data_IF_849852661301
#
_entry.id   IF_849852661301
#
_cell.length_a   1.000
_cell.length_b   1.000
_cell.length_c   1.000
_cell.angle_alpha   90.00
_cell.angle_beta   90.00
_cell.angle_gamma   90.00
#
_symmetry.space_group_name_H-M   'P 1'
#
loop_
_entity.id
_entity.type
_entity.pdbx_description
1 polymer ?
#
# COMPACT_ATOMS: atom_id res chain seq x y z
N UNK A 1 24.58 -13.63 -7.31
CA UNK A 1 23.46 -14.98 -7.19
C UNK A 1 23.56 -15.61 -6.33
N UNK A 2 25.48 -16.25 -6.42
CA UNK A 2 25.45 -17.50 -5.38
C UNK A 2 26.07 -17.10 -3.93
N UNK A 3 26.39 -15.29 -3.89
CA UNK A 3 26.50 -15.30 -2.03
C UNK A 3 24.82 -15.01 -1.31
N UNK A 4 23.51 -14.16 -2.28
CA UNK A 4 22.62 -14.38 -1.79
C UNK A 4 21.66 -15.97 -1.83
N UNK A 5 21.84 -16.71 -2.41
CA UNK A 5 21.13 -18.15 -2.63
C UNK A 5 21.62 -18.79 -1.11
N UNK A 6 23.11 -18.49 -0.84
CA UNK A 6 23.77 -18.92 0.76
C UNK A 6 23.03 -18.63 1.78
N UNK A 7 22.56 -16.99 1.51
CA UNK A 7 22.00 -16.44 2.77
C UNK A 7 21.01 -16.65 2.99
N UNK A 8 19.70 -16.60 2.24
CA UNK A 8 18.59 -17.16 2.11
C UNK A 8 18.36 -18.71 2.33
N UNK A 9 18.95 -19.58 2.23
CA UNK A 9 19.31 -21.02 2.56
C UNK A 9 18.98 -21.05 3.54
N UNK A 10 20.12 -19.69 4.74
CA UNK A 10 20.02 -20.19 5.90
C UNK A 10 18.67 -19.66 6.82
N UNK A 11 17.23 -18.98 5.69
CA UNK A 11 16.63 -18.19 6.32
C UNK A 11 15.14 -19.25 6.40
N UNK A 12 15.67 -20.57 7.19
CA UNK A 12 14.69 -21.78 7.27
C UNK A 12 14.09 -21.10 8.53
N UNK A 13 13.01 -20.65 9.45
CA UNK A 13 12.62 -20.42 10.72
C UNK A 13 13.32 -20.66 11.60
N UNK A 14 13.83 -19.65 12.35
CA UNK A 14 15.36 -19.57 13.02
C UNK A 14 14.38 -20.44 14.39
N UNK A 15 15.05 -21.73 14.62
CA UNK A 15 15.52 -22.62 16.19
C UNK A 15 15.60 -21.76 16.40
N UNK A 16 15.58 -20.44 17.48
CA UNK A 16 15.52 -19.48 18.41
C UNK A 16 16.75 -20.38 19.72
N UNK A 17 17.73 -19.71 18.87
CA UNK A 17 18.98 -19.81 19.19
C UNK A 17 19.97 -18.13 19.01
N UNK A 18 20.59 -18.19 20.82
CA UNK A 18 21.11 -16.70 19.80
C UNK A 18 22.24 -16.47 18.59
N UNK A 19 22.75 -17.34 18.24
CA UNK A 19 23.74 -17.32 17.37
C UNK A 19 23.41 -17.15 15.96
N UNK A 20 21.98 -17.64 15.67
CA UNK A 20 20.86 -17.42 14.28
C UNK A 20 20.40 -15.92 14.37
N UNK A 21 20.20 -15.26 15.36
CA UNK A 21 19.71 -14.00 15.02
C UNK A 21 21.16 -13.06 15.08
N UNK A 22 21.93 -13.46 15.44
CA UNK A 22 23.50 -12.85 15.39
C UNK A 22 23.60 -12.67 13.89
N UNK A 23 23.56 -13.94 12.94
CA UNK A 23 23.95 -14.26 11.90
C UNK A 23 22.67 -13.50 11.18
N UNK A 24 21.58 -13.58 11.53
CA UNK A 24 20.32 -12.74 10.87
C UNK A 24 20.68 -11.17 10.74
N UNK A 25 20.91 -10.66 12.24
CA UNK A 25 21.22 -8.78 12.29
C UNK A 25 22.43 -8.94 10.88
N UNK A 26 23.63 -9.44 11.25
CA UNK A 26 24.62 -9.58 10.51
C UNK A 26 24.63 -9.62 9.17
N UNK A 27 23.61 -10.02 8.36
CA UNK A 27 23.42 -10.59 6.93
C UNK A 27 22.27 -8.63 6.99
N UNK A 28 21.38 -8.44 7.64
CA UNK A 28 20.69 -7.65 7.25
C UNK A 28 21.24 -6.16 7.62
N UNK A 29 22.30 -6.26 8.45
CA UNK A 29 23.41 -5.01 8.40
C UNK A 29 24.38 -4.67 7.16
N UNK A 30 24.15 -5.57 6.67
CA UNK A 30 25.65 -5.98 4.98
C UNK A 30 24.17 -5.43 4.10
N UNK A 31 23.09 -5.81 4.31
CA UNK A 31 22.09 -5.49 3.01
C UNK A 31 21.31 -3.87 3.48
N UNK A 32 21.47 -3.26 4.54
CA UNK A 32 21.30 -2.05 4.63
C UNK A 32 22.38 -0.74 4.55
N UNK A 33 23.67 -1.28 4.27
CA UNK A 33 24.76 -1.19 3.50
C UNK A 33 24.85 -0.56 2.01
N UNK A 34 24.08 -1.79 1.62
CA UNK A 34 23.58 -1.59 0.16
C UNK A 34 22.44 0.05 0.04
N UNK A 35 22.82 0.69 -0.49
CA UNK A 35 21.66 1.86 -1.46
C UNK A 35 20.56 1.21 -1.62
N UNK A 36 19.53 1.15 -0.94
CA UNK A 36 18.27 0.89 -1.64
C UNK A 36 17.82 1.40 -3.13
N UNK A 37 18.47 2.51 -3.25
CA UNK A 37 17.94 3.50 -4.41
C UNK A 37 19.44 3.14 -5.36
N UNK A 38 19.94 1.79 -5.55
CA UNK A 38 20.62 1.53 -6.59
C UNK A 38 19.69 0.65 -7.76
N UNK A 39 19.94 0.38 -8.84
CA UNK A 39 19.19 -0.12 -10.40
C UNK A 39 18.62 -1.50 -9.76
N UNK A 40 17.55 -1.28 -9.48
CA UNK A 40 16.75 -2.55 -9.43
C UNK A 40 17.02 -4.05 -10.66
N UNK A 41 17.00 -4.99 -9.65
CA UNK A 41 17.10 -5.97 -10.75
C UNK A 41 16.74 -7.76 -10.20
N UNK A 42 16.29 -8.20 -11.69
CA UNK A 42 14.95 -9.58 -11.29
C UNK A 42 14.27 -9.16 -10.52
N UNK A 43 13.97 -9.95 -9.72
CA UNK A 43 12.79 -9.74 -8.87
C UNK A 43 12.19 -8.51 -8.18
N UNK A 44 13.48 -8.02 -7.92
CA UNK A 44 13.16 -6.64 -7.28
C UNK A 44 12.66 -5.56 -8.24
N UNK A 45 12.93 -5.38 -9.61
CA UNK A 45 12.55 -4.72 -10.62
C UNK A 45 10.75 -4.96 -10.67
N UNK A 46 10.44 -6.23 -10.74
CA UNK A 46 9.37 -6.57 -11.15
C UNK A 46 8.25 -6.94 -9.87
N UNK A 47 8.92 -6.55 -8.20
CA UNK A 47 8.13 -6.26 -6.96
C UNK A 47 7.91 -5.23 -6.79
N UNK A 48 9.17 -4.00 -7.36
CA UNK A 48 8.69 -2.24 -6.74
C UNK A 48 9.39 -1.81 -8.06
N UNK A 49 8.18 -0.25 -7.85
CA UNK A 49 9.32 0.82 -8.34
C UNK A 49 9.42 1.69 -6.95
N UNK A 50 10.48 2.24 -7.26
CA UNK A 50 11.38 3.16 -6.27
C UNK A 50 11.50 4.78 -7.06
N UNK A 51 10.51 5.92 -6.48
CA UNK A 51 10.87 7.04 -7.19
C UNK A 51 11.22 7.38 -5.52
N UNK A 52 12.67 8.06 -5.80
CA UNK A 52 13.76 8.82 -5.22
C UNK A 52 13.90 10.39 -5.73
N UNK A 53 12.63 10.73 -5.27
CA UNK A 53 12.32 12.68 -5.65
C UNK A 53 13.16 13.40 -4.74
N UNK A 54 14.36 13.55 -4.02
CA UNK A 54 14.68 14.03 -3.42
C UNK A 54 16.18 15.04 -3.95
N UNK A 55 15.91 14.50 -4.90
CA UNK A 55 16.87 15.65 -5.99
C UNK A 55 16.53 15.92 -6.74
N UNK A 56 15.20 15.74 -7.54
CA UNK A 56 14.58 16.46 -9.05
C UNK A 56 14.31 18.10 -8.94
N UNK A 57 14.76 18.18 -7.82
CA UNK A 57 14.76 19.60 -8.09
C UNK A 57 16.05 20.26 -7.56
N UNK A 58 17.12 20.94 -8.19
CA UNK A 58 17.75 21.74 -7.78
C UNK A 58 17.55 23.18 -6.70
N UNK A 59 16.44 22.79 -6.04
CA UNK A 59 15.75 23.40 -4.66
C UNK A 59 17.25 23.77 -3.88
N UNK A 60 17.23 24.99 -3.35
CA UNK A 60 17.66 25.23 -1.85
C UNK A 60 17.54 24.34 -1.05
N UNK A 61 16.28 23.48 -1.01
CA UNK A 61 15.99 22.20 0.82
C UNK A 61 16.58 21.43 0.59
N UNK A 62 16.99 20.93 1.99
CA UNK A 62 18.06 19.21 1.71
C UNK A 62 17.40 18.13 1.37
N UNK A 63 17.75 17.11 0.80
CA UNK A 63 16.79 16.01 0.60
C UNK A 63 16.42 15.49 2.05
N UNK A 64 14.37 15.03 2.05
CA UNK A 64 13.68 14.71 2.90
C UNK A 64 13.58 13.46 3.06
N UNK A 65 14.48 13.19 4.41
CA UNK A 65 14.61 11.40 4.72
C UNK A 65 13.70 11.56 5.65
N UNK A 66 12.82 12.60 6.76
CA UNK A 66 11.94 12.58 7.71
C UNK A 66 11.06 11.56 7.73
N UNK A 67 10.37 11.85 6.07
CA UNK A 67 9.02 11.12 5.36
C UNK A 67 10.13 10.10 4.53
N UNK A 68 8.77 8.99 4.34
CA UNK A 68 8.83 7.91 3.62
C UNK A 68 7.56 7.11 3.19
N UNK A 69 7.27 7.27 2.16
CA UNK A 69 6.10 7.10 1.23
C UNK A 69 5.93 5.50 1.28
N UNK A 70 4.82 4.59 0.80
CA UNK A 70 4.34 3.49 0.40
C UNK A 70 3.42 3.12 -0.29
N UNK A 71 3.30 2.98 -1.22
CA UNK A 71 2.08 2.51 -1.92
C UNK A 71 1.95 1.09 -2.25
N UNK A 72 1.18 0.02 -1.66
CA UNK A 72 1.48 -1.86 -1.83
C UNK A 72 0.20 -2.10 -3.05
N UNK A 73 -0.70 -1.19 -3.75
CA UNK A 73 -1.56 -1.30 -4.28
C UNK A 73 -1.16 -0.52 -6.05
N UNK A 74 -0.41 0.17 -5.68
CA UNK A 74 -0.12 1.15 -6.83
C UNK A 74 -0.20 0.28 -8.50
N UNK A 75 -0.19 -1.13 -9.00
CA UNK A 75 -0.52 -1.67 -9.85
C UNK A 75 -1.05 -2.73 -10.23
N UNK A 76 -1.52 -2.46 -11.53
CA UNK A 76 -2.72 -3.63 -11.70
C UNK A 76 -2.42 -4.63 -12.60
N UNK A 77 -0.76 -4.83 -12.85
CA UNK A 77 0.33 -5.73 -13.69
C UNK A 77 0.10 -7.03 -13.16
N UNK A 78 -0.55 -7.65 -14.04
CA UNK A 78 -0.22 -9.37 -13.37
C UNK A 78 1.14 -10.50 -14.04
N UNK A 79 1.55 -9.57 -14.27
CA UNK A 79 3.17 -10.43 -14.74
C UNK A 79 3.17 -11.38 -15.59
N UNK A 80 3.46 -11.83 -17.27
CA UNK A 80 3.73 -12.93 -17.25
C UNK A 80 2.33 -13.76 -17.29
N UNK A 81 0.79 -13.40 -16.78
CA UNK A 81 -0.35 -14.09 -16.67
C UNK A 81 -0.81 -13.63 -18.30
N UNK A 82 -0.95 -14.84 -18.47
CA UNK A 82 -2.57 -14.21 -19.74
C UNK A 82 -3.54 -13.46 -19.95
N UNK A 83 -4.05 -12.92 -20.33
CA UNK A 83 -5.13 -12.35 -20.54
C UNK A 83 -6.27 -12.66 -21.27
N UNK A 84 -7.56 -13.32 -20.65
CA UNK A 84 -8.85 -13.48 -21.51
C UNK A 84 -9.45 -12.04 -21.23
N UNK A 85 -10.24 -12.00 -22.20
CA UNK A 85 -10.60 -10.89 -22.60
C UNK A 85 -11.90 -11.04 -21.45
N UNK A 86 -12.21 -11.40 -20.01
CA UNK A 86 -12.94 -11.23 -19.25
C UNK A 86 -12.20 -10.54 -17.72
N UNK A 87 -10.41 -11.12 -18.10
CA UNK A 87 -9.38 -10.10 -17.10
C UNK A 87 -9.37 -8.63 -17.08
N UNK A 88 -9.56 -7.71 -18.48
CA UNK A 88 -9.74 -6.77 -18.27
C UNK A 88 -9.99 -6.37 -17.63
N UNK A 89 -11.49 -6.52 -17.54
CA UNK A 89 -12.49 -5.40 -16.78
C UNK A 89 -12.09 -5.33 -15.21
N UNK A 90 -11.68 -6.24 -14.70
CA UNK A 90 -11.41 -6.74 -13.16
C UNK A 90 -10.39 -5.96 -12.97
N UNK A 91 -8.64 -6.33 -13.98
CA UNK A 91 -7.83 -5.23 -14.29
C UNK A 91 -7.67 -3.68 -14.07
N UNK A 92 -9.03 -3.07 -14.79
CA UNK A 92 -8.85 -2.00 -14.57
C UNK A 92 -10.17 -1.31 -13.48
N UNK A 93 -10.25 -1.90 -12.51
CA UNK A 93 -10.95 -1.86 -11.47
C UNK A 93 -10.60 -1.81 -9.98
N UNK A 94 -11.22 -1.31 -9.19
CA UNK A 94 -10.52 -0.71 -7.73
C UNK A 94 -9.74 -2.35 -6.82
N UNK A 95 -10.58 -3.71 -7.44
CA UNK A 95 -10.22 -5.04 -6.86
C UNK A 95 -8.51 -4.95 -7.53
N UNK A 96 -7.94 -4.69 -8.61
CA UNK A 96 -6.89 -4.82 -8.97
C UNK A 96 -5.82 -4.43 -8.41
N UNK A 97 -6.18 -3.14 -8.00
CA UNK A 97 -5.02 -1.59 -7.92
C UNK A 97 -5.92 -0.32 -7.05
N UNK A 98 -4.93 0.50 -6.40
CA UNK A 98 -5.89 1.63 -5.99
C UNK A 98 -5.81 2.64 -7.32
N UNK A 99 -6.77 3.10 -7.61
CA UNK A 99 -7.39 3.71 -8.65
C UNK A 99 -6.23 5.04 -8.52
N UNK A 100 -5.78 5.86 -9.05
CA UNK A 100 -4.60 7.08 -9.12
C UNK A 100 -3.91 6.96 -7.70
N UNK A 101 -3.92 6.03 -6.80
CA UNK A 101 -2.98 6.10 -5.81
C UNK A 101 -1.59 6.35 -5.95
N UNK A 102 -0.85 5.43 -7.55
CA UNK A 102 0.36 5.64 -8.13
C UNK A 102 0.40 7.37 -8.51
N UNK A 103 -0.30 7.93 -8.68
CA UNK A 103 -0.02 9.40 -9.91
C UNK A 103 -0.15 10.01 -8.50
N UNK A 104 -0.92 10.09 -7.20
CA UNK A 104 -0.77 10.57 -5.87
C UNK A 104 0.30 10.55 -5.29
N UNK A 105 0.84 9.47 -5.33
CA UNK A 105 2.32 9.04 -4.27
C UNK A 105 3.52 9.36 -5.25
N UNK A 106 3.30 9.69 -6.48
CA UNK A 106 4.57 9.88 -6.67
C UNK A 106 4.15 11.43 -6.30
N UNK A 107 3.23 12.33 -6.73
CA UNK A 107 3.41 13.85 -6.84
C UNK A 107 3.30 14.15 -5.42
N UNK A 108 3.31 13.46 -4.22
CA UNK A 108 3.10 14.20 -3.31
C UNK A 108 4.81 13.18 -2.79
N UNK A 109 5.25 12.63 -3.39
CA UNK A 109 6.93 12.41 -2.68
C UNK A 109 7.97 13.58 -3.56
N UNK A 110 7.40 14.45 -4.77
CA UNK A 110 7.93 15.14 -5.65
C UNK A 110 7.86 16.42 -4.79
N UNK A 111 6.42 16.51 -3.87
CA UNK A 111 6.38 17.86 -3.49
C UNK A 111 7.13 17.76 -1.71
N UNK A 112 6.93 16.30 -1.31
CA UNK A 112 7.39 16.50 -0.04
C UNK A 112 9.30 16.11 0.07
N UNK A 113 9.95 16.07 -1.77
CA UNK A 113 10.94 15.66 -1.63
C UNK A 113 11.56 14.35 -1.27
N UNK A 114 10.85 13.43 -1.14
CA UNK A 114 11.11 11.99 -0.34
C UNK A 114 11.23 11.23 -1.01
N UNK A 115 11.32 9.89 -0.77
CA UNK A 115 11.28 8.65 -1.22
C UNK A 115 9.78 7.92 -1.28
N UNK A 116 9.14 7.44 -2.39
CA UNK A 116 8.63 6.22 -2.26
C UNK A 116 8.32 5.25 -2.60
N UNK A 117 8.17 3.88 -2.36
CA UNK A 117 8.21 2.75 -2.63
C UNK A 117 7.02 2.20 -3.00
N UNK A 118 6.62 1.67 -4.28
CA UNK A 118 5.73 1.19 -5.01
C UNK A 118 5.56 -0.11 -5.38
N UNK A 119 4.35 -0.59 -5.23
CA UNK A 119 4.15 -2.30 -5.89
C UNK A 119 4.47 -2.24 -7.17
N UNK A 120 4.95 -2.63 -7.74
CA UNK A 120 4.88 -2.89 -9.43
C UNK A 120 4.26 -4.49 -10.21
N UNK A 121 3.28 -4.81 -9.18
CA UNK A 121 2.57 -5.96 -9.44
C UNK A 121 0.83 -5.50 -8.89
N UNK A 122 -0.06 -5.78 -9.45
CA UNK A 122 -1.50 -6.64 -8.86
C UNK A 122 -1.77 -7.23 -7.66
N UNK A 123 -2.49 -6.60 -7.06
CA UNK A 123 -2.79 -7.52 -5.65
C UNK A 123 -3.30 -8.69 -5.44
N UNK A 124 -4.29 -8.92 -6.42
CA UNK A 124 -4.75 -10.08 -7.04
C UNK A 124 -3.76 -11.45 -6.85
N UNK A 125 -2.28 -11.17 -7.57
CA UNK A 125 -1.54 -11.80 -7.50
C UNK A 125 -1.33 -12.46 -6.03
N UNK A 126 -1.04 -11.09 -5.13
CA UNK A 126 -0.52 -11.55 -3.67
C UNK A 126 -0.81 -9.86 -2.90
N UNK A 127 -1.57 -9.79 -2.09
CA UNK A 127 -1.96 -8.25 -1.45
C UNK A 127 -0.58 -8.47 -0.58
N UNK A 128 0.48 -7.35 -0.81
CA UNK A 128 1.15 -7.28 0.02
C UNK A 128 1.24 -6.14 1.44
N UNK A 129 -0.25 -5.77 1.72
CA UNK A 129 -0.49 -5.20 2.50
C UNK A 129 -1.78 -6.11 3.39
N UNK A 130 -1.51 -7.68 3.18
CA UNK A 130 -2.03 -8.81 4.03
C UNK A 130 -1.03 -9.52 4.39
N UNK A 131 -0.96 -10.10 5.79
CA UNK A 131 -0.02 -10.74 6.44
C UNK A 131 0.04 -12.02 5.68
N UNK A 132 1.56 -12.65 5.95
CA UNK A 132 1.74 -13.77 4.97
C UNK A 132 0.43 -14.92 5.88
N UNK A 133 -0.21 -14.42 7.02
CA UNK A 133 -1.03 -15.80 7.65
C UNK A 133 -2.54 -15.81 7.37
N UNK A 134 -2.73 -14.97 6.92
CA UNK A 134 -3.94 -13.66 6.35
C UNK A 134 -4.60 -15.49 4.96
N UNK A 135 -6.09 -15.55 5.49
CA UNK A 135 -7.08 -15.98 4.33
C UNK A 135 -6.77 -15.19 3.05
N UNK A 136 -6.66 -13.89 3.15
CA UNK A 136 -6.88 -12.95 2.00
C UNK A 136 -5.60 -12.86 1.53
N UNK A 137 -4.47 -13.04 1.71
CA UNK A 137 -3.44 -13.25 1.49
C UNK A 137 -2.93 -13.00 -0.27
N UNK A 138 -3.95 -14.08 -0.65
CA UNK A 138 -4.41 -14.51 -2.11
C UNK A 138 -5.59 -14.54 -2.59
N UNK A 139 -5.99 -13.17 -2.89
CA UNK A 139 -7.41 -13.01 -2.92
C UNK A 139 -8.08 -14.07 -3.16
N UNK A 140 -8.86 -14.93 -2.19
CA UNK A 140 -10.07 -15.60 -3.71
C UNK A 140 -11.14 -14.76 -4.29
N UNK A 141 -10.35 -14.49 -5.31
CA UNK A 141 -11.87 -14.32 -6.23
C UNK A 141 -12.48 -15.71 -7.03
N UNK A 142 -13.06 -16.39 -6.38
CA UNK A 142 -14.07 -17.10 -6.58
C UNK A 142 -15.01 -16.42 -7.04
N UNK A 143 -15.44 -15.93 -7.83
CA UNK A 143 -16.73 -15.29 -8.80
C UNK A 143 -17.79 -16.22 -8.27
N UNK A 144 -18.72 -16.74 -7.52
CA UNK A 144 -19.40 -17.33 -6.54
C UNK A 144 -20.66 -17.35 -7.20
N UNK A 145 -20.69 -18.21 -8.14
CA UNK A 145 -21.96 -18.72 -8.41
C UNK A 145 -22.33 -20.40 -7.93
N UNK A 146 -23.14 -19.61 -6.90
CA UNK A 146 -23.71 -20.91 -6.26
C UNK A 146 -24.73 -20.68 -4.93
N UNK A 147 -26.29 -19.95 -5.46
CA UNK A 147 -27.67 -19.32 -4.85
C UNK A 147 -27.42 -17.87 -3.90
N UNK A 148 -26.94 -17.23 -5.50
CA UNK A 148 -27.94 -15.85 -4.90
C UNK A 148 -28.86 -16.16 -5.06
N UNK A 149 -30.08 -15.18 -4.24
CA UNK A 149 -31.02 -15.42 -4.10
C UNK A 149 -31.57 -14.39 -5.17
N UNK A 150 -32.42 -14.61 -5.79
CA UNK A 150 -33.31 -13.83 -6.95
C UNK A 150 -33.20 -12.46 -6.55
N UNK A 151 -33.56 -12.41 -5.55
CA UNK A 151 -34.09 -11.02 -4.65
C UNK A 151 -32.88 -10.10 -4.62
N UNK A 152 -31.51 -10.76 -4.71
CA UNK A 152 -30.24 -9.47 -4.73
C UNK A 152 -30.00 -9.22 -5.93
N UNK A 153 -30.61 -9.88 -6.91
CA UNK A 153 -30.11 -9.12 -8.24
C UNK A 153 -30.30 -7.53 -8.29
N UNK A 154 -31.41 -6.98 -8.00
CA UNK A 154 -32.20 -5.91 -7.64
C UNK A 154 -30.96 -4.78 -7.17
N UNK A 155 -30.36 -5.19 -6.27
CA UNK A 155 -29.81 -3.96 -5.53
C UNK A 155 -27.63 -4.00 -6.23
N UNK A 156 -27.54 -5.13 -6.62
CA UNK A 156 -25.80 -5.02 -6.71
C UNK A 156 -25.98 -5.65 -8.61
N UNK A 157 -26.19 -5.10 -9.39
CA UNK A 157 -25.53 -4.62 -10.54
C UNK A 157 -24.82 -4.50 -10.93
N UNK A 158 -23.41 -5.31 -10.81
CA UNK A 158 -21.82 -4.83 -11.38
C UNK A 158 -21.73 -5.85 -11.83
N UNK A 159 -21.66 -5.79 -13.34
CA UNK A 159 -21.65 -6.91 -14.32
C UNK A 159 -20.40 -7.87 -14.51
N UNK A 160 -19.78 -9.05 -14.47
CA UNK A 160 -19.17 -9.83 -15.00
C UNK A 160 -19.77 -11.01 -15.95
N UNK A 161 -20.71 -11.41 -15.24
CA UNK A 161 -20.83 -13.34 -15.98
C UNK A 161 -20.70 -13.45 -17.42
N UNK A 162 -19.86 -14.66 -17.62
CA UNK A 162 -20.08 -15.30 -18.94
C UNK A 162 -21.20 -15.98 -18.77
N UNK A 163 -22.11 -16.17 -20.35
CA UNK A 163 -23.28 -16.83 -20.48
C UNK A 163 -23.05 -18.26 -20.36
N UNK A 164 -22.10 -18.79 -20.11
CA UNK A 164 -21.65 -20.50 -19.96
C UNK A 164 -21.52 -20.57 -18.14
N UNK A 165 -21.23 -19.59 -17.42
CA UNK A 165 -21.28 -19.91 -15.59
C UNK A 165 -20.06 -19.97 -15.15
N UNK A 166 -19.28 -20.06 -16.28
CA UNK A 166 -17.74 -19.86 -15.80
C UNK A 166 -17.11 -18.52 -15.75
N UNK A 167 -16.81 -17.88 -14.39
CA UNK A 167 -16.11 -17.43 -14.01
C UNK A 167 -14.50 -17.58 -13.27
N UNK A 168 -13.95 -17.59 -13.57
CA UNK A 168 -12.64 -18.08 -12.89
C UNK A 168 -11.28 -17.49 -13.54
N UNK A 169 -10.82 -16.34 -12.90
CA UNK A 169 -9.60 -16.32 -12.86
C UNK A 169 -8.82 -17.45 -11.94
N UNK A 170 -8.44 -18.32 -12.19
CA UNK A 170 -7.98 -19.43 -11.59
C UNK A 170 -6.51 -19.24 -11.34
N UNK A 171 -6.46 -18.11 -10.43
CA UNK A 171 -4.74 -17.39 -9.37
C UNK A 171 -5.23 -18.58 -8.25
N UNK A 172 -5.35 -19.33 -7.83
CA UNK A 172 -5.65 -19.36 -6.81
C UNK A 172 -4.65 -21.22 -6.79
N UNK A 173 -3.57 -21.43 -7.28
CA UNK A 173 -3.24 -23.28 -7.29
C UNK A 173 -2.12 -22.98 -6.17
N UNK A 174 -2.43 -23.47 -5.30
CA UNK A 174 -1.34 -23.71 -3.72
C UNK A 174 -0.09 -23.79 -4.19
N UNK A 175 0.50 -24.35 -5.57
CA UNK A 175 1.56 -24.53 -5.84
C UNK A 175 2.25 -22.75 -6.27
N UNK A 176 1.67 -21.94 -6.98
CA UNK A 176 1.76 -20.98 -7.54
C UNK A 176 1.81 -19.62 -6.20
N UNK A 177 1.36 -19.82 -5.19
CA UNK A 177 1.48 -18.88 -3.74
C UNK A 177 2.86 -19.19 -3.36
N UNK A 178 3.92 -20.05 -3.42
CA UNK A 178 5.19 -19.98 -2.57
C UNK A 178 5.86 -19.05 -3.71
N UNK A 179 5.79 -19.32 -5.31
CA UNK A 179 6.50 -18.62 -5.92
C UNK A 179 6.14 -17.17 -5.55
N UNK A 180 4.80 -16.96 -5.97
CA UNK A 180 3.99 -15.38 -5.43
C UNK A 180 4.87 -14.31 -4.15
N UNK A 181 4.65 -15.22 -3.29
CA UNK A 181 5.45 -15.38 -1.86
C UNK A 181 6.81 -14.74 -1.86
N UNK A 182 8.40 -15.47 -2.41
CA UNK A 182 9.29 -15.75 -3.38
C UNK A 182 9.68 -14.58 -3.90
N UNK A 183 8.25 -14.35 -5.00
CA UNK A 183 9.07 -12.99 -5.92
C UNK A 183 8.70 -11.66 -6.08
N UNK A 184 7.40 -11.42 -5.12
CA UNK A 184 6.49 -10.35 -5.14
C UNK A 184 6.93 -10.30 -3.56
N UNK A 185 6.19 -10.56 -3.19
CA UNK A 185 5.96 -10.07 -1.64
C UNK A 185 7.33 -9.84 -0.87
N UNK A 186 8.13 -11.03 -0.53
CA UNK A 186 9.07 -10.78 0.16
C UNK A 186 9.81 -10.11 -0.39
N UNK A 187 10.19 -9.73 -1.58
CA UNK A 187 10.83 -8.58 -2.22
C UNK A 187 10.56 -7.08 -2.29
N UNK A 188 9.10 -7.10 -2.16
CA UNK A 188 8.73 -5.97 -1.62
C UNK A 188 8.78 -5.07 -0.56
N UNK A 189 8.25 -5.94 1.04
CA UNK A 189 8.69 -6.04 2.36
C UNK A 189 10.52 -6.08 2.57
N UNK A 190 11.02 -6.85 1.81
CA UNK A 190 12.59 -6.49 1.74
C UNK A 190 13.01 -5.32 1.45
N UNK A 191 12.21 -4.63 0.25
CA UNK A 191 13.11 -3.14 -0.03
C UNK A 191 12.59 -2.30 1.15
N UNK A 192 11.19 -2.49 1.31
CA UNK A 192 10.42 -1.32 2.37
C UNK A 192 11.51 -1.56 3.54
N UNK A 193 11.95 -2.66 4.28
CA UNK A 193 12.50 -2.74 5.03
C UNK A 193 14.14 -2.06 5.04
N UNK A 194 14.76 -2.19 3.86
CA UNK A 194 16.38 -1.75 3.24
C UNK A 194 15.85 -0.35 3.10
N UNK A 195 14.57 0.38 3.06
CA UNK A 195 14.37 2.05 2.78
C UNK A 195 14.54 2.61 4.49
N UNK A 196 13.48 2.01 5.25
CA UNK A 196 13.69 1.80 6.63
C UNK A 196 14.99 1.87 7.24
N UNK A 197 15.51 1.12 7.31
CA UNK A 197 17.02 0.78 8.05
C UNK A 197 17.79 2.53 7.19
N UNK A 198 17.90 2.28 5.86
CA UNK A 198 18.59 3.24 5.32
C UNK A 198 18.06 5.21 5.45
N UNK A 199 17.44 5.51 5.66
CA UNK A 199 16.32 6.61 5.80
C UNK A 199 15.89 6.74 7.27
N UNK A 200 16.26 6.26 8.26
CA UNK A 200 15.59 6.90 9.12
C UNK A 200 14.15 7.42 9.64
N UNK A 201 13.15 6.83 9.37
CA UNK A 201 11.86 7.99 8.74
C UNK A 201 11.51 7.84 10.24
N UNK A 202 11.10 9.72 10.25
CA UNK A 202 10.14 10.46 11.47
C UNK A 202 8.86 9.65 11.21
N UNK A 203 8.29 9.88 9.48
CA UNK A 203 6.91 9.37 9.41
C UNK A 203 7.26 8.62 7.87
N UNK A 204 6.60 8.11 8.48
CA UNK A 204 5.79 6.63 7.33
C UNK A 204 4.23 7.08 6.95
N UNK A 205 4.33 7.01 5.15
CA UNK A 205 3.03 7.27 5.26
C UNK A 205 2.47 6.21 3.80
N UNK A 206 1.45 5.15 4.24
CA UNK A 206 0.91 4.15 3.68
C UNK A 206 -0.12 4.43 2.68
N UNK A 207 0.06 5.05 1.24
CA UNK A 207 -1.20 5.40 0.42
C UNK A 207 -1.94 4.99 0.10
N UNK A 208 -2.90 4.72 -0.11
CA UNK A 208 -4.34 4.00 -0.42
C UNK A 208 -5.42 4.38 -1.23
N UNK A 209 -6.02 4.04 -1.94
CA UNK A 209 -7.36 5.14 -2.29
C UNK A 209 -8.50 3.95 -2.53
N UNK A 210 -9.95 4.60 -2.49
CA UNK A 210 -11.07 3.80 -2.53
C UNK A 210 -12.34 4.54 -3.18
N UNK A 211 -13.37 3.04 -3.62
CA UNK A 211 -14.25 3.88 -4.62
C UNK A 211 -15.04 4.03 -3.90
N UNK A 212 -16.01 5.55 -4.60
CA UNK A 212 -16.91 6.48 -3.39
C UNK A 212 -17.74 5.46 -3.78
N UNK A 213 -18.85 4.91 -2.51
CA UNK A 213 -19.88 3.88 -2.50
C UNK A 213 -21.09 4.83 -2.40
N UNK A 214 -21.09 6.13 -2.72
CA UNK A 214 -22.42 7.09 -2.72
C UNK A 214 -23.44 6.40 -3.71
N UNK A 215 -23.30 5.84 -5.01
CA UNK A 215 -24.03 4.89 -5.64
C UNK A 215 -24.30 3.42 -5.06
N UNK A 216 -23.93 3.16 -4.32
CA UNK A 216 -24.36 1.92 -3.70
C UNK A 216 -25.50 2.47 -2.44
N UNK A 217 -25.08 3.50 -1.53
CA UNK A 217 -26.38 3.39 -0.33
C UNK A 217 -26.68 4.65 -0.35
N UNK A 218 -27.91 5.13 -1.33
CA UNK A 218 -28.38 6.16 -1.41
C UNK A 218 -29.24 7.13 -0.16
N UNK A 219 -29.46 6.09 0.89
CA UNK A 219 -30.22 5.96 2.35
C UNK A 219 -29.20 6.90 3.11
N UNK A 220 -27.55 6.56 3.03
CA UNK A 220 -26.83 6.58 3.43
C UNK A 220 -25.64 7.65 3.19
N UNK A 221 -26.17 8.24 2.35
CA UNK A 221 -25.07 9.27 1.60
C UNK A 221 -25.23 10.88 2.47
N UNK A 222 -25.90 10.91 3.04
CA UNK A 222 -25.28 12.42 4.38
C UNK A 222 -23.78 12.04 4.72
N UNK A 223 -23.50 10.58 5.11
CA UNK A 223 -22.29 10.71 6.08
C UNK A 223 -20.89 10.89 5.05
N UNK A 224 -20.77 10.78 3.05
CA UNK A 224 -20.01 10.78 2.15
C UNK A 224 -20.33 11.31 1.33
N UNK A 225 -20.67 12.86 1.50
CA UNK A 225 -21.12 13.95 0.61
C UNK A 225 -19.74 13.64 -0.75
N UNK A 226 -20.04 14.13 -1.79
CA UNK A 226 -18.72 13.89 -3.05
C UNK A 226 -17.84 14.90 -2.71
N UNK A 227 -17.85 15.89 -1.91
CA UNK A 227 -16.77 16.83 -1.26
C UNK A 227 -16.20 16.16 -0.29
N UNK A 228 -16.22 14.76 0.35
CA UNK A 228 -15.58 14.30 1.99
C UNK A 228 -14.38 13.34 1.19
N UNK A 229 -12.99 13.77 1.94
CA UNK A 229 -11.98 13.12 2.06
C UNK A 229 -11.62 12.31 3.28
N UNK A 230 -11.93 10.71 2.80
CA UNK A 230 -11.74 9.55 4.03
C UNK A 230 -10.09 9.85 4.37
N UNK A 231 -9.62 10.85 4.99
CA UNK A 231 -8.46 10.45 5.46
C UNK A 231 -8.35 9.08 6.98
N UNK A 232 -8.16 8.19 6.69
CA UNK A 232 -8.53 7.57 7.55
C UNK A 232 -6.74 6.52 8.39
N UNK A 233 -6.73 7.65 9.25
CA UNK A 233 -5.48 8.08 9.98
C UNK A 233 -5.01 6.74 10.83
N UNK A 234 -4.34 5.99 10.68
CA UNK A 234 -3.89 4.46 11.59
C UNK A 234 -2.76 4.54 11.66
N UNK A 235 -2.78 5.69 13.10
CA UNK A 235 -1.44 5.38 13.75
C UNK A 235 -1.77 4.63 15.14
N UNK A 236 -0.59 3.71 15.57
CA UNK A 236 -0.23 2.89 16.81
C UNK A 236 0.39 3.74 17.84
N UNK A 237 0.89 5.20 17.49
CA UNK A 237 1.06 6.12 18.87
C UNK A 237 -0.10 6.92 19.18
N UNK A 238 -0.49 7.26 20.30
CA UNK A 238 -1.99 8.31 21.02
C UNK A 238 -1.65 9.48 20.05
N UNK A 239 -0.71 9.78 19.97
CA UNK A 239 -0.59 11.49 19.31
C UNK A 239 -0.66 11.03 17.69
N UNK A 240 -1.48 11.45 17.41
CA UNK A 240 -1.90 11.87 15.81
C UNK A 240 -1.97 13.49 15.48
N UNK A 241 -1.11 13.74 15.27
CA UNK A 241 -0.92 15.51 15.35
C UNK A 241 -1.32 15.68 13.55
N UNK A 242 -1.22 14.85 12.52
CA UNK A 242 -1.22 14.79 11.37
C UNK A 242 -2.73 14.58 11.40
N UNK A 243 -3.45 13.77 11.84
CA UNK A 243 -4.97 13.52 11.59
C UNK A 243 -5.54 15.25 12.52
N UNK A 244 -4.94 15.81 13.21
CA UNK A 244 -6.03 16.47 13.83
C UNK A 244 -5.64 17.73 12.97
N UNK A 245 -4.20 17.96 12.74
CA UNK A 245 -3.51 19.15 11.57
C UNK A 245 -4.67 18.95 9.89
N UNK A 246 -5.00 17.82 9.72
CA UNK A 246 -5.95 17.83 8.45
C UNK A 246 -7.06 18.01 8.76
N UNK A 247 -7.73 18.05 10.30
CA UNK A 247 -9.12 18.11 10.70
C UNK A 247 -9.41 19.67 10.81
N UNK A 248 -8.36 20.38 10.45
CA UNK A 248 -7.89 21.90 10.72
C UNK A 248 -9.46 22.55 9.56
N UNK A 249 -10.15 23.18 9.84
CA UNK A 249 -11.74 23.76 9.84
C UNK A 249 -11.30 24.14 8.27
N UNK A 250 -10.16 25.29 8.27
CA UNK A 250 -9.54 25.85 7.24
C UNK A 250 -9.19 25.17 6.10
N UNK A 251 -8.83 23.66 6.05
CA UNK A 251 -8.32 23.07 4.90
C UNK A 251 -9.71 22.97 3.98
N UNK A 252 -11.26 22.93 4.63
CA UNK A 252 -12.31 22.49 3.96
C UNK A 252 -12.16 20.68 3.52
N UNK A 253 -11.63 20.51 3.91
CA UNK A 253 -11.55 18.91 4.09
C UNK A 253 -12.27 17.76 5.27
N UNK A 254 -12.82 17.27 5.17
CA UNK A 254 -13.54 16.37 6.10
C UNK A 254 -12.98 14.90 6.42
N UNK A 255 -11.83 15.28 7.35
CA UNK A 255 -11.45 14.34 7.93
C UNK A 255 -12.11 13.47 8.46
N UNK A 256 -11.72 11.75 8.45
CA UNK A 256 -12.71 10.70 9.42
C UNK A 256 -11.30 9.63 10.12
N UNK A 257 -10.69 9.88 11.46
CA UNK A 257 -10.03 9.69 11.75
C UNK A 257 -10.53 7.47 12.28
N UNK A 258 -11.43 7.18 12.29
CA UNK A 258 -12.12 6.04 12.43
C UNK A 258 -11.63 4.99 11.84
N UNK A 259 -10.82 3.88 11.89
CA UNK A 259 -11.02 2.41 11.29
C UNK A 259 -11.67 2.04 9.96
N UNK A 260 -12.98 2.16 10.83
CA UNK A 260 -14.19 1.56 10.69
C UNK A 260 -14.82 2.27 9.81
N UNK A 261 -15.26 3.17 8.20
CA UNK A 261 -16.02 3.00 7.80
C UNK A 261 -16.91 2.13 7.74
N UNK A 262 -18.13 1.40 7.83
CA UNK A 262 -18.49 0.34 8.38
C UNK A 262 -19.01 -0.09 6.90
N UNK A 263 -19.03 0.28 6.09
CA UNK A 263 -19.50 0.15 4.27
C UNK A 263 -18.21 -0.64 3.65
N UNK A 264 -16.90 0.18 3.94
CA UNK A 264 -16.17 -0.82 3.51
C UNK A 264 -15.79 -1.83 4.13
N UNK A 265 -15.91 -2.80 4.39
CA UNK A 265 -16.24 -4.10 4.94
C UNK A 265 -14.72 -4.42 5.22
N UNK A 266 -14.37 -5.45 6.30
CA UNK A 266 -13.28 -5.27 7.15
C UNK A 266 -12.21 -6.29 5.53
N UNK A 267 -12.45 -6.30 4.65
CA UNK A 267 -11.48 -7.10 3.61
C UNK A 267 -10.40 -5.84 3.21
N UNK A 268 -10.79 -4.79 3.07
CA UNK A 268 -9.99 -3.55 2.55
C UNK A 268 -9.10 -2.68 3.14
N UNK A 269 -9.40 -2.24 4.33
CA UNK A 269 -8.46 -2.01 5.48
C UNK A 269 -7.31 -3.05 5.93
N UNK A 270 -6.54 -3.52 5.43
CA UNK A 270 -5.25 -4.16 5.23
C UNK A 270 -3.88 -3.15 5.97
N UNK A 271 -3.57 -3.08 7.37
CA UNK A 271 -2.66 -2.41 8.24
C UNK A 271 -1.82 -3.13 7.90
N UNK A 272 -1.36 -3.94 7.27
CA UNK A 272 -0.21 -5.53 7.87
C UNK A 272 1.09 -4.04 7.21
N UNK A 273 1.56 -3.41 6.75
CA UNK A 273 2.34 -2.47 5.97
C UNK A 273 2.52 -1.60 7.22
N UNK A 274 2.18 -0.91 7.87
CA UNK A 274 1.97 -0.39 8.73
C UNK A 274 2.25 -0.73 10.05
N UNK A 275 1.84 -2.24 10.63
CA UNK A 275 2.30 -3.19 11.24
C UNK A 275 3.78 -3.35 11.21
N UNK A 276 3.79 -4.09 9.63
CA UNK A 276 5.83 -4.26 9.77
C UNK A 276 6.40 -3.32 9.78
N UNK A 277 6.24 -2.08 9.82
CA UNK A 277 6.86 -1.08 9.95
C UNK A 277 7.12 -0.78 11.44
N UNK A 278 5.38 -0.45 12.09
CA UNK A 278 6.11 -0.56 13.27
C UNK A 278 6.60 -1.17 14.06
N UNK A 279 6.85 -2.86 13.52
CA UNK A 279 6.95 -3.75 14.48
C UNK A 279 8.36 -3.44 13.98
N UNK A 280 9.04 -2.81 12.81
CA UNK A 280 10.62 -2.84 12.72
C UNK A 280 11.22 -2.33 14.17
N UNK A 281 10.41 -1.10 14.84
CA UNK A 281 10.98 -0.42 16.02
C UNK A 281 10.96 -1.66 17.33
N UNK A 282 11.32 -2.74 17.20
CA UNK A 282 11.41 -3.82 18.46
C UNK A 282 12.10 -3.56 18.79
N UNK A 283 13.37 -2.56 18.39
CA UNK A 283 14.21 -2.37 20.12
C UNK A 283 14.47 -1.01 20.61
N UNK A 284 13.21 -0.44 20.35
CA UNK A 284 12.27 0.64 21.00
C UNK A 284 13.92 1.77 20.70
N UNK A 285 13.98 2.40 19.63
CA UNK A 285 14.97 2.98 19.35
C UNK A 285 14.78 4.14 18.14
N UNK A 286 13.45 3.80 17.17
CA UNK A 286 12.93 4.36 16.32
C UNK A 286 11.82 4.88 16.30
N UNK A 287 11.33 6.08 16.57
CA UNK A 287 9.86 6.56 17.03
C UNK A 287 8.87 7.00 15.80
N UNK A 288 9.30 6.07 15.09
CA UNK A 288 8.50 6.07 13.63
C UNK A 288 7.25 6.23 13.67
N UNK A 289 6.50 7.35 12.98
CA UNK A 289 5.15 6.91 13.06
C UNK A 289 4.59 6.49 11.59
N UNK A 290 3.48 5.77 11.73
CA UNK A 290 2.84 5.49 10.77
C UNK A 290 1.64 5.55 10.56
N UNK A 291 0.83 5.96 9.14
CA UNK A 291 -0.01 6.51 9.27
C UNK A 291 -0.52 5.88 7.97
N UNK A 292 -1.77 5.46 7.54
CA UNK A 292 -2.45 5.36 6.08
C UNK A 292 -2.96 6.29 5.83
N UNK A 293 -3.03 6.50 4.55
CA UNK A 293 -4.09 7.72 3.68
C UNK A 293 -4.60 7.28 2.52
N UNK A 294 -5.82 7.26 3.39
CA UNK A 294 -6.86 6.42 1.81
C UNK A 294 -8.14 7.95 1.86
N UNK A 295 -8.01 8.04 0.21
CA UNK A 295 -8.37 9.12 -0.56
C UNK A 295 -9.42 8.70 -1.63
N UNK A 296 -10.59 9.29 -1.74
CA UNK A 296 -11.63 8.74 -2.80
C UNK A 296 -11.13 8.85 -4.08
N UNK A 297 -10.96 7.51 -4.95
CA UNK A 297 -10.21 7.75 -6.41
C UNK A 297 -10.50 8.53 -7.48
N UNK A 298 -11.62 9.04 -7.39
CA UNK A 298 -11.87 10.44 -8.00
C UNK A 298 -11.41 11.98 -7.61
N UNK A 299 -10.82 11.98 -6.71
CA UNK A 299 -10.10 12.47 -6.42
C UNK A 299 -8.73 12.60 -6.62
N UNK A 300 -8.49 11.45 -6.56
CA UNK A 300 -6.80 10.94 -7.02
C UNK A 300 -6.90 10.93 -8.48
N UNK A 301 -7.67 10.77 -8.87
CA UNK A 301 -7.41 10.82 -10.39
C UNK A 301 -7.76 12.26 -11.40
N UNK A 302 -8.72 13.24 -10.57
CA UNK A 302 -8.79 14.20 -11.10
C UNK A 302 -7.65 15.38 -10.35
N UNK A 303 -6.92 15.67 -11.83
CA UNK A 303 -5.95 16.79 -11.65
C UNK A 303 -5.59 17.82 -10.99
N UNK A 304 -6.97 18.10 -11.02
CA UNK A 304 -7.33 19.78 -10.47
C UNK A 304 -6.97 19.16 -8.75
N UNK A 305 -8.03 18.66 -8.30
CA UNK A 305 -8.53 17.95 -6.92
C UNK A 305 -6.81 17.31 -6.41
N UNK A 306 -6.32 16.55 -7.16
CA UNK A 306 -4.66 16.02 -6.81
C UNK A 306 -4.03 17.25 -6.33
N UNK A 307 -3.84 18.09 -7.26
CA UNK A 307 -2.94 19.15 -6.58
C UNK A 307 -3.62 19.81 -5.63
N UNK A 308 -4.72 20.30 -5.33
CA UNK A 308 -5.17 20.62 -4.22
C UNK A 308 -4.72 19.74 -3.34
N UNK A 309 -4.88 18.78 -3.20
CA UNK A 309 -4.60 17.64 -2.08
C UNK A 309 -2.90 17.33 -1.78
N UNK A 310 -2.29 17.73 -2.54
CA UNK A 310 -0.68 17.64 -2.43
C UNK A 310 -0.20 18.63 -1.92
N UNK A 311 -0.96 19.67 -1.84
CA UNK A 311 -0.75 20.88 -1.41
C UNK A 311 -0.81 21.19 0.24
N UNK A 312 -2.12 20.53 0.35
CA UNK A 312 -2.71 20.73 2.02
C UNK A 312 -1.62 19.54 2.47
N UNK A 313 -1.38 18.50 2.24
CA UNK A 313 -0.74 17.22 2.48
C UNK A 313 0.62 17.83 2.75
N UNK A 314 1.33 18.15 1.83
CA UNK A 314 2.75 18.72 2.39
C UNK A 314 3.09 19.74 3.11
N UNK A 315 2.24 20.95 3.24
CA UNK A 315 2.12 22.14 4.27
C UNK A 315 2.05 20.98 5.29
N UNK A 316 1.00 20.64 5.19
CA UNK A 316 0.45 19.60 7.17
C UNK A 316 1.69 18.75 7.45
N UNK A 317 1.97 17.77 6.84
CA UNK A 317 3.00 17.23 6.81
C UNK A 317 4.24 17.69 7.13
N UNK A 318 4.98 18.98 6.51
CA UNK A 318 6.17 19.09 6.52
C UNK A 318 6.32 20.13 7.73
N UNK A 319 4.93 21.02 8.34
CA UNK A 319 4.54 21.76 9.58
C UNK A 319 4.62 20.87 10.91
N UNK A 320 4.07 19.36 10.49
CA UNK A 320 4.38 18.75 11.74
C UNK A 320 5.25 17.78 11.79
N UNK A 321 6.61 18.06 11.01
CA UNK A 321 8.04 17.16 11.08
C UNK A 321 8.42 18.24 11.94
N UNK A 322 8.31 19.40 11.85
CA UNK A 322 9.25 20.54 12.28
C UNK A 322 9.03 20.81 13.85
N UNK A 323 7.91 20.22 14.55
CA UNK A 323 7.73 20.81 15.62
C UNK A 323 7.49 19.70 16.58
N UNK A 324 8.73 19.25 17.72
CA UNK A 324 8.87 17.76 18.04
C UNK A 324 7.65 17.51 19.39
#
# INVERSE_FOLDING_TARGET
MNRLRKILSKLRKPKSGPGEIEAYKSAYNQLSLANPFRQLTGKENEAVIIMDNRELFKSDNPPNNSVFLTCPHASKDIKYMPLNNLDDMILYSQNAYDIGAFELTNDLSESLQCVALLSNFCKLLIDPNKSIASKHLVPDYVLHHETIDPEFQSSHQGAFARPDGKMGIEMNRRAIVGDRLDYYYIEYHKLVGEALAFLEPQLHIDIHTYECLSNYFPDDASLMDEESIGIQVYSKTENNFIAEALQDEDSGLKVFTDPFIPSLSHHQCGTFTLDSVADYDLEGTSSIQSLQLSIPNHWAMDSEFRLYLIEILTSTIQNSIKTP
#
